data_IF_964996331184
#
_entry.id   IF_964996331184
#
_cell.length_a   1.000
_cell.length_b   1.000
_cell.length_c   1.000
_cell.angle_alpha   90.00
_cell.angle_beta   90.00
_cell.angle_gamma   90.00
#
_symmetry.space_group_name_H-M   'P 1'
#
loop_
_entity.id
_entity.type
_entity.pdbx_description
1 polymer ?
#
# COMPACT_ATOMS: atom_id res chain seq x y z
N UNK A 1 9.07 9.41 29.91
CA UNK A 1 7.77 9.66 29.96
C UNK A 1 8.04 8.23 28.91
N UNK A 2 7.54 7.34 29.00
CA UNK A 2 7.48 5.76 27.71
C UNK A 2 7.10 6.41 26.47
N UNK A 3 7.62 6.41 25.36
CA UNK A 3 7.19 6.33 24.24
C UNK A 3 6.00 6.02 23.87
N UNK A 4 4.60 6.00 23.52
CA UNK A 4 3.86 5.41 23.35
C UNK A 4 3.24 4.85 21.76
N UNK A 5 3.21 3.15 21.71
CA UNK A 5 3.88 2.65 20.53
C UNK A 5 2.69 1.86 20.44
N UNK A 6 2.29 1.28 19.24
CA UNK A 6 1.54 0.56 18.45
C UNK A 6 2.15 -0.72 18.51
N UNK A 7 1.99 -1.80 18.89
CA UNK A 7 2.34 -3.23 18.80
C UNK A 7 1.49 -4.09 17.54
N UNK A 8 2.84 -4.98 16.51
CA UNK A 8 1.72 -5.97 15.67
C UNK A 8 1.08 -6.44 16.21
N UNK A 9 -0.76 -6.16 15.44
CA UNK A 9 -1.40 -7.18 15.30
C UNK A 9 -1.63 -8.19 14.83
N UNK A 10 -0.75 -8.45 13.79
CA UNK A 10 -0.47 -9.97 13.37
C UNK A 10 0.38 -10.69 12.94
N UNK A 11 1.53 -10.46 13.75
CA UNK A 11 2.92 -11.02 13.79
C UNK A 11 2.45 -12.60 14.36
N UNK A 12 3.14 -13.16 14.00
CA UNK A 12 2.88 -15.03 13.85
C UNK A 12 1.56 -15.12 12.60
N UNK A 13 0.74 -14.26 12.14
CA UNK A 13 -0.20 -15.01 11.61
C UNK A 13 -0.43 -14.63 10.16
N UNK A 14 0.49 -13.23 10.32
CA UNK A 14 0.78 -12.62 8.65
C UNK A 14 2.26 -12.97 8.05
N UNK A 15 3.07 -12.86 8.95
CA UNK A 15 4.43 -12.96 8.93
C UNK A 15 5.15 -13.12 10.36
N UNK A 16 6.50 -14.16 10.44
CA UNK A 16 7.12 -14.43 12.02
C UNK A 16 6.82 -13.46 12.83
N UNK A 17 7.07 -13.86 14.01
CA UNK A 17 6.74 -12.59 15.14
C UNK A 17 8.31 -13.40 15.74
N UNK A 18 8.83 -13.70 15.86
CA UNK A 18 10.42 -13.77 15.98
C UNK A 18 10.96 -13.06 15.00
N UNK A 19 11.85 -11.93 15.58
CA UNK A 19 12.57 -11.32 14.75
C UNK A 19 14.00 -11.53 14.27
N UNK A 20 14.66 -12.76 13.78
CA UNK A 20 15.39 -13.00 13.56
C UNK A 20 14.75 -13.97 12.35
N UNK A 21 13.88 -14.67 12.63
CA UNK A 21 13.32 -15.27 11.46
C UNK A 21 12.41 -14.96 10.25
N UNK A 22 11.77 -13.28 11.04
CA UNK A 22 11.22 -12.55 10.00
C UNK A 22 12.20 -11.87 9.13
N UNK A 23 13.49 -11.17 9.76
CA UNK A 23 14.45 -10.97 8.73
C UNK A 23 15.30 -11.73 8.10
N UNK A 24 14.95 -13.14 8.19
CA UNK A 24 15.59 -13.92 6.76
C UNK A 24 14.84 -14.05 5.63
N UNK A 25 13.40 -14.21 6.57
CA UNK A 25 12.51 -13.87 5.45
C UNK A 25 12.21 -13.01 4.51
N UNK A 26 12.26 -11.77 5.21
CA UNK A 26 12.22 -10.48 4.22
C UNK A 26 13.40 -10.36 2.99
N UNK A 27 14.68 -11.04 4.03
CA UNK A 27 15.57 -10.90 3.17
C UNK A 27 15.61 -11.92 1.88
N UNK A 28 15.67 -12.99 2.38
CA UNK A 28 15.34 -13.89 1.30
C UNK A 28 14.13 -13.32 -0.09
N UNK A 29 13.19 -13.19 0.05
CA UNK A 29 11.91 -12.70 -0.69
C UNK A 29 12.52 -11.29 -1.21
N UNK A 30 13.37 -10.46 -1.11
CA UNK A 30 14.57 -9.24 -1.85
C UNK A 30 15.23 -10.33 -2.48
N UNK A 31 15.65 -10.82 -2.06
CA UNK A 31 16.98 -11.51 -2.68
C UNK A 31 16.04 -12.27 -3.70
N UNK A 32 15.22 -13.10 -3.69
CA UNK A 32 14.23 -13.87 -4.89
C UNK A 32 13.86 -12.46 -5.99
N UNK A 33 13.08 -11.53 -5.42
CA UNK A 33 12.94 -10.20 -6.38
C UNK A 33 13.63 -9.89 -7.31
N UNK A 34 13.17 -9.90 -8.53
CA UNK A 34 14.13 -9.05 -10.03
C UNK A 34 12.89 -8.46 -10.08
N UNK A 35 12.67 -7.17 -9.94
CA UNK A 35 12.04 -6.32 -11.27
C UNK A 35 12.36 -6.26 -12.13
N UNK A 36 11.86 -5.65 -13.32
CA UNK A 36 12.69 -4.90 -14.00
C UNK A 36 11.98 -3.38 -14.32
N UNK A 37 12.81 -3.32 -13.80
CA UNK A 37 13.13 -0.86 -13.50
C UNK A 37 12.31 -0.47 -15.08
N UNK A 38 11.74 0.12 -15.90
CA UNK A 38 11.62 0.99 -17.16
C UNK A 38 13.25 1.52 -17.85
N UNK A 39 13.19 1.33 -18.49
CA UNK A 39 14.45 1.82 -19.45
C UNK A 39 14.00 3.50 -19.66
N UNK A 40 14.84 4.62 -18.93
CA UNK A 40 14.83 6.09 -19.16
C UNK A 40 16.55 6.54 -19.51
N UNK A 41 16.46 7.69 -20.19
CA UNK A 41 17.41 8.26 -20.52
C UNK A 41 18.26 9.21 -19.39
N UNK A 42 16.93 9.69 -18.03
CA UNK A 42 17.47 10.13 -16.95
C UNK A 42 17.67 8.98 -15.80
N UNK A 43 17.52 9.77 -14.58
CA UNK A 43 17.81 9.52 -13.54
C UNK A 43 16.33 9.49 -12.49
N UNK A 44 15.96 7.95 -12.06
CA UNK A 44 14.54 7.45 -11.73
C UNK A 44 14.98 7.68 -10.23
N UNK A 45 13.48 8.55 -9.89
CA UNK A 45 13.34 8.59 -8.70
C UNK A 45 11.78 7.90 -8.12
N UNK A 46 11.88 7.25 -6.91
CA UNK A 46 11.06 6.51 -6.87
C UNK A 46 9.96 7.55 -5.97
N UNK A 47 8.58 7.73 -5.72
CA UNK A 47 7.82 8.30 -5.80
C UNK A 47 6.57 7.67 -4.79
N UNK A 48 6.26 6.37 -5.32
CA UNK A 48 5.29 5.91 -4.86
C UNK A 48 5.15 4.52 -5.55
N UNK A 49 4.49 3.44 -4.62
CA UNK A 49 4.68 2.29 -5.02
C UNK A 49 2.83 1.74 -4.86
N UNK A 50 2.42 0.55 -5.46
CA UNK A 50 1.36 -0.03 -4.80
C UNK A 50 2.00 -1.59 -4.75
N UNK A 51 1.49 -1.60 -3.93
CA UNK A 51 1.91 -3.15 -3.00
C UNK A 51 0.87 -4.21 -1.71
N UNK A 52 0.54 -5.26 -2.19
CA UNK A 52 -0.16 -6.37 -1.61
C UNK A 52 -0.44 -5.93 -0.18
N UNK A 53 -0.99 -6.52 0.63
CA UNK A 53 -1.31 -6.97 2.16
C UNK A 53 -1.67 -7.98 2.60
N UNK A 54 -2.01 -9.06 1.99
CA UNK A 54 -1.91 -9.96 2.28
C UNK A 54 -0.87 -10.95 3.16
N UNK A 55 -0.94 -12.32 3.62
CA UNK A 55 0.00 -13.06 4.55
C UNK A 55 1.38 -13.12 3.82
N UNK A 56 2.77 -12.68 3.99
CA UNK A 56 3.81 -13.09 3.32
C UNK A 56 3.94 -14.56 2.92
N UNK A 57 3.02 -15.34 3.38
CA UNK A 57 3.33 -16.75 2.59
C UNK A 57 2.47 -16.94 1.25
N UNK A 58 1.56 -15.75 0.93
CA UNK A 58 0.96 -15.10 -0.77
C UNK A 58 1.13 -14.25 -0.93
N UNK A 59 1.43 -13.57 -1.03
CA UNK A 59 1.54 -12.23 -1.45
C UNK A 59 3.48 -11.56 -1.46
N UNK A 60 4.21 -12.67 -0.51
CA UNK A 60 5.42 -11.88 -0.01
C UNK A 60 6.31 -11.60 -0.69
N UNK A 61 6.04 -12.39 -2.06
CA UNK A 61 6.89 -12.17 -3.23
C UNK A 61 6.91 -10.60 -4.15
N UNK A 62 5.28 -10.42 -4.43
CA UNK A 62 5.07 -9.24 -4.91
C UNK A 62 4.79 -8.13 -4.19
N UNK A 63 5.04 -8.36 -2.55
CA UNK A 63 5.47 -6.96 -1.89
C UNK A 63 6.84 -6.91 -1.96
N UNK A 64 7.62 -8.26 -1.61
CA UNK A 64 9.25 -7.71 -2.03
C UNK A 64 9.55 -7.08 -3.35
N UNK A 65 9.33 -7.75 -4.54
CA UNK A 65 9.19 -6.90 -5.88
C UNK A 65 9.06 -5.53 -5.92
N UNK A 66 7.70 -4.99 -4.94
CA UNK A 66 7.28 -3.56 -5.50
C UNK A 66 8.27 -2.95 -4.30
N UNK A 67 8.91 -3.30 -3.31
CA UNK A 67 9.91 -2.76 -2.46
C UNK A 67 11.27 -2.66 -2.79
N UNK A 68 11.90 -3.61 -3.56
CA UNK A 68 13.48 -4.22 -3.55
C UNK A 68 14.09 -2.83 -4.25
N UNK A 69 13.20 -1.87 -5.83
CA UNK A 69 13.57 -0.92 -6.32
C UNK A 69 14.06 0.26 -5.32
N UNK A 70 13.32 0.35 -4.12
CA UNK A 70 13.50 1.11 -2.85
C UNK A 70 14.90 1.07 -1.91
N UNK A 71 15.53 -0.28 -2.30
CA UNK A 71 16.35 -0.20 -1.56
C UNK A 71 17.80 0.53 -1.71
N UNK A 72 18.16 0.83 -0.32
CA UNK A 72 19.57 2.17 -0.42
C UNK A 72 18.88 3.50 -0.19
N UNK A 73 17.56 3.68 -0.71
CA UNK A 73 17.53 5.03 -0.66
C UNK A 73 16.56 5.83 0.55
N UNK A 74 16.76 6.70 0.43
CA UNK A 74 16.01 7.96 1.85
C UNK A 74 15.20 8.77 1.45
N UNK A 75 14.25 8.73 2.39
CA UNK A 75 12.84 9.18 2.69
C UNK A 75 12.66 10.02 3.97
N UNK A 76 11.77 11.35 4.01
CA UNK A 76 11.33 11.57 5.11
C UNK A 76 10.30 11.43 5.91
N UNK A 77 9.42 11.07 5.45
CA UNK A 77 8.00 10.48 5.77
C UNK A 77 7.61 9.65 4.69
N UNK A 78 7.20 7.88 4.99
CA UNK A 78 6.73 7.28 4.42
C UNK A 78 4.87 7.35 4.40
N UNK A 79 3.87 7.86 3.71
CA UNK A 79 2.88 7.80 3.64
C UNK A 79 2.21 6.47 3.46
N UNK A 80 1.90 5.67 4.45
CA UNK A 80 1.35 4.24 4.17
C UNK A 80 -0.19 4.44 4.26
N UNK A 81 -1.00 4.05 2.77
CA UNK A 81 -2.57 4.26 2.72
C UNK A 81 -2.90 3.22 2.65
N UNK A 82 -4.22 2.88 2.75
CA UNK A 82 -5.07 1.94 2.66
C UNK A 82 -6.77 1.69 3.54
N UNK A 83 -7.42 1.10 3.10
CA UNK A 83 -8.53 1.25 3.55
C UNK A 83 -8.88 0.16 4.51
N UNK A 84 -9.85 0.54 5.96
CA UNK A 84 -10.09 -0.03 6.87
C UNK A 84 -10.89 -1.86 6.63
N UNK A 85 -10.23 -3.14 7.35
CA UNK A 85 -11.12 -4.01 7.33
C UNK A 85 -11.65 -4.22 8.39
N UNK A 86 -11.10 -3.91 9.63
CA UNK A 86 -11.46 -4.45 10.82
C UNK A 86 -12.07 -3.50 11.57
N UNK A 87 -12.28 -1.82 11.69
CA UNK A 87 -13.18 -1.60 12.51
C UNK A 87 -14.12 -0.29 11.25
N UNK A 88 -15.29 -0.11 11.60
CA UNK A 88 -15.90 0.65 10.66
C UNK A 88 -15.96 2.20 11.28
N UNK A 89 -15.63 3.26 10.44
CA UNK A 89 -15.71 4.69 11.03
C UNK A 89 -16.06 5.57 9.50
N UNK A 90 -16.21 6.83 9.82
CA UNK A 90 -16.32 7.73 8.92
C UNK A 90 -14.92 8.22 8.87
N UNK A 91 -14.48 8.65 7.92
CA UNK A 91 -13.78 10.10 6.99
C UNK A 91 -12.77 9.23 7.15
N UNK A 92 -11.09 9.87 7.84
CA UNK A 92 -10.08 8.77 7.60
C UNK A 92 -8.94 8.93 8.67
N UNK A 93 -8.73 7.92 9.43
CA UNK A 93 -8.39 7.53 10.60
C UNK A 93 -6.99 8.27 10.76
N UNK A 94 -5.76 8.42 11.57
CA UNK A 94 -4.72 8.84 11.80
C UNK A 94 -4.11 7.71 13.45
N UNK A 95 -3.48 7.22 13.37
CA UNK A 95 -2.70 6.62 14.72
C UNK A 95 -2.59 8.09 15.71
N UNK A 96 -2.95 8.02 16.88
CA UNK A 96 -2.45 8.82 18.00
C UNK A 96 -1.08 8.39 18.70
N UNK A 97 -0.71 7.08 18.43
CA UNK A 97 0.74 6.73 18.78
C UNK A 97 1.74 7.39 18.79
N UNK A 98 3.13 7.72 19.29
CA UNK A 98 4.08 8.08 18.58
C UNK A 98 5.00 7.20 17.86
N UNK A 99 5.21 6.03 18.13
CA UNK A 99 6.25 4.77 16.80
C UNK A 99 5.24 3.64 16.88
N UNK A 100 5.21 2.92 15.63
CA UNK A 100 4.49 1.40 15.36
C UNK A 100 5.72 0.38 15.55
N UNK A 101 5.97 -0.72 16.38
CA UNK A 101 6.46 -1.54 16.46
C UNK A 101 6.48 -2.70 15.20
N UNK A 102 7.11 -3.18 14.71
CA UNK A 102 7.20 -5.18 14.57
C UNK A 102 8.73 -5.69 15.14
N UNK A 103 8.79 -7.00 14.36
CA UNK A 103 9.88 -7.95 15.21
C UNK A 103 10.85 -7.16 15.00
N UNK A 104 11.40 -6.60 13.94
CA UNK A 104 12.30 -5.74 13.21
C UNK A 104 12.55 -4.44 14.46
N UNK A 105 11.82 -3.99 15.32
CA UNK A 105 11.80 -2.88 15.77
C UNK A 105 11.21 -2.04 15.27
N UNK A 106 11.35 -0.32 16.36
CA UNK A 106 10.19 0.76 15.93
C UNK A 106 10.68 1.90 14.81
N UNK A 107 9.82 1.80 14.73
CA UNK A 107 9.26 3.45 13.32
C UNK A 107 8.80 4.54 13.78
N UNK A 108 9.02 5.60 13.61
CA UNK A 108 8.42 6.84 14.41
C UNK A 108 7.25 7.11 13.87
N UNK A 109 6.48 7.60 14.18
CA UNK A 109 5.07 8.92 13.27
C UNK A 109 5.35 10.15 13.21
N UNK A 110 5.28 10.29 11.66
CA UNK A 110 4.89 12.00 11.64
C UNK A 110 3.77 12.99 12.51
N UNK A 111 4.08 12.81 13.61
CA UNK A 111 2.97 13.49 14.30
C UNK A 111 3.06 14.77 13.99
N UNK A 112 4.01 15.31 13.29
CA UNK A 112 3.88 17.03 12.67
C UNK A 112 3.08 17.17 11.69
N UNK A 113 3.20 16.35 10.61
CA UNK A 113 2.62 15.78 9.43
C UNK A 113 0.78 15.47 10.02
N UNK A 114 0.75 14.28 10.64
CA UNK A 114 -0.36 14.05 11.00
C UNK A 114 -1.47 15.52 11.64
N UNK A 115 -0.45 16.47 12.69
CA UNK A 115 -1.51 17.21 13.18
C UNK A 115 -1.72 17.96 12.35
N UNK A 116 -0.94 18.47 11.15
CA UNK A 116 -0.99 19.53 10.24
C UNK A 116 -2.20 19.19 9.32
N UNK A 117 -2.63 17.67 9.16
CA UNK A 117 -3.67 16.74 8.24
C UNK A 117 -4.84 17.34 8.85
N UNK A 118 -4.85 16.94 10.35
CA UNK A 118 -6.18 16.78 11.52
C UNK A 118 -6.59 18.17 11.49
N UNK A 119 -5.76 19.19 11.38
CA UNK A 119 -6.15 20.39 12.04
C UNK A 119 -6.54 20.95 10.52
N UNK A 120 -6.33 20.89 9.55
CA UNK A 120 -6.87 21.08 7.91
C UNK A 120 -8.28 20.75 7.70
N UNK A 121 -8.93 19.40 8.38
CA UNK A 121 -9.60 18.86 8.04
C UNK A 121 -10.62 18.05 9.90
N UNK A 122 -10.65 18.54 10.46
CA UNK A 122 -10.80 17.78 12.06
C UNK A 122 -12.33 17.23 12.30
N UNK A 123 -12.76 17.24 10.95
CA UNK A 123 -14.47 16.78 10.96
C UNK A 123 -13.75 14.89 10.30
N UNK A 124 -12.84 15.43 9.60
CA UNK A 124 -13.25 14.08 8.12
C UNK A 124 -11.39 13.66 8.33
N UNK A 125 -10.68 14.25 9.16
CA UNK A 125 -9.29 13.17 9.61
C UNK A 125 -9.21 13.47 11.08
N UNK A 126 -9.19 12.18 11.81
CA UNK A 126 -8.97 12.12 12.91
C UNK A 126 -8.05 11.24 13.37
N UNK A 127 -7.71 11.44 14.71
CA UNK A 127 -6.60 10.55 15.85
C UNK A 127 -7.63 9.68 16.17
N UNK A 128 -7.70 8.19 15.79
CA UNK A 128 -8.41 6.99 15.87
C UNK A 128 -7.42 6.09 15.73
N UNK A 129 -7.04 5.85 17.33
CA UNK A 129 -5.85 4.74 17.44
C UNK A 129 -6.42 3.56 17.12
N UNK A 130 -7.77 3.42 17.59
CA UNK A 130 -8.62 2.13 17.80
C UNK A 130 -8.51 1.55 16.25
N UNK A 131 -9.27 2.41 15.43
CA UNK A 131 -9.25 1.44 14.44
C UNK A 131 -7.68 0.96 13.31
N UNK A 132 -6.67 1.58 14.28
CA UNK A 132 -5.34 1.05 13.55
C UNK A 132 -5.15 -0.29 14.66
N UNK A 133 -5.88 -0.84 15.85
CA UNK A 133 -5.58 -1.42 17.14
C UNK A 133 -5.10 -2.82 16.49
N UNK A 134 -6.12 -2.87 15.41
CA UNK A 134 -6.13 -4.49 15.11
C UNK A 134 -6.36 -4.85 13.94
N UNK A 135 -5.80 -3.88 12.80
CA UNK A 135 -5.75 -3.57 11.39
C UNK A 135 -4.74 -3.99 10.78
N UNK A 136 -4.37 -4.40 9.82
CA UNK A 136 -3.00 -5.30 9.29
C UNK A 136 -3.05 -4.52 8.27
N UNK A 137 -3.47 -4.06 7.14
CA UNK A 137 -3.35 -3.06 5.52
C UNK A 137 -1.68 -2.17 5.82
N UNK A 138 -1.68 -1.47 6.66
CA UNK A 138 -0.97 -0.79 7.01
C UNK A 138 0.64 -1.20 7.45
N UNK A 139 0.14 -2.03 8.11
CA UNK A 139 1.69 -2.90 8.84
C UNK A 139 2.45 -3.55 8.40
N UNK A 140 1.84 -4.84 7.55
CA UNK A 140 2.70 -5.21 6.56
C UNK A 140 3.17 -4.74 5.70
N UNK A 141 3.66 -3.86 5.71
CA UNK A 141 4.72 -2.92 5.00
C UNK A 141 5.66 -2.52 5.85
N UNK A 142 5.77 -2.47 7.42
CA UNK A 142 6.53 -1.89 8.08
C UNK A 142 8.17 -2.94 7.71
N UNK A 143 8.44 -4.32 7.90
CA UNK A 143 9.06 -5.01 7.67
C UNK A 143 10.24 -4.95 6.49
N UNK A 144 9.28 -5.13 5.68
CA UNK A 144 9.86 -4.61 3.87
C UNK A 144 10.41 -3.06 4.05
N UNK A 145 9.99 -1.75 5.05
CA UNK A 145 10.19 -0.76 4.95
C UNK A 145 11.79 -0.45 5.56
N UNK A 146 11.90 -1.68 6.75
CA UNK A 146 12.80 -1.24 7.89
C UNK A 146 14.17 -2.31 6.82
N UNK A 147 13.49 -2.92 6.38
CA UNK A 147 15.07 -4.14 5.61
C UNK A 147 15.70 -2.80 4.30
N UNK A 148 14.79 -2.14 3.28
CA UNK A 148 15.39 -1.58 2.34
C UNK A 148 15.20 0.05 2.66
N UNK A 149 15.36 0.61 3.66
CA UNK A 149 15.47 2.05 3.54
C UNK A 149 16.26 2.32 4.61
N UNK A 150 17.29 3.70 3.88
CA UNK A 150 18.32 4.22 4.71
C UNK A 150 17.53 4.45 6.18
N UNK A 151 18.18 4.43 7.53
CA UNK A 151 17.01 4.72 8.87
C UNK A 151 17.49 5.79 8.98
N UNK A 152 16.24 6.45 9.71
CA UNK A 152 15.13 8.15 10.03
C UNK A 152 14.66 8.47 9.38
N UNK A 153 13.94 7.70 9.09
CA UNK A 153 12.81 7.87 7.99
C UNK A 153 11.28 7.99 9.39
N UNK A 154 10.34 8.30 9.06
CA UNK A 154 9.40 8.19 9.59
C UNK A 154 7.86 7.74 8.82
N UNK A 155 6.88 7.46 9.68
CA UNK A 155 5.89 6.66 8.72
C UNK A 155 4.86 7.47 8.76
N UNK A 156 3.71 7.98 8.06
CA UNK A 156 2.34 8.56 8.43
C UNK A 156 1.12 7.42 8.13
N UNK A 157 0.79 6.66 8.35
CA UNK A 157 -0.38 5.44 8.73
C UNK A 157 -1.56 6.16 8.19
N UNK A 158 -2.30 6.18 7.25
CA UNK A 158 -3.59 6.63 7.03
C UNK A 158 -4.21 5.90 6.51
N UNK A 159 -5.63 5.40 7.44
CA UNK A 159 -6.52 4.68 7.28
C UNK A 159 -7.79 5.17 6.54
N UNK A 160 -8.73 5.07 5.86
CA UNK A 160 -9.66 5.09 5.05
C UNK A 160 -10.76 4.13 5.63
N UNK A 161 -12.15 5.20 6.17
CA UNK A 161 -13.28 4.62 6.12
C UNK A 161 -14.34 5.04 5.05
N UNK A 162 -15.37 4.99 5.64
CA UNK A 162 -16.29 5.53 4.91
C UNK A 162 -16.27 7.00 4.60
N UNK A 163 -16.25 7.13 3.19
CA UNK A 163 -16.03 8.50 3.30
C UNK A 163 -17.45 9.05 1.93
N UNK A 164 -18.00 9.78 2.12
CA UNK A 164 -18.82 10.60 0.86
C UNK A 164 -17.64 11.09 -0.13
N UNK A 165 -18.35 11.25 -1.27
CA UNK A 165 -18.10 11.36 -2.60
C UNK A 165 -17.19 12.54 -2.56
N UNK A 166 -17.65 14.10 -1.98
CA UNK A 166 -17.55 15.53 -2.20
C UNK A 166 -16.28 15.19 -0.88
N UNK A 167 -16.48 14.79 -0.03
CA UNK A 167 -15.93 14.37 1.34
C UNK A 167 -14.40 13.89 1.04
N UNK A 168 -14.12 12.50 0.16
CA UNK A 168 -13.40 11.63 0.11
C UNK A 168 -12.09 12.68 -1.18
N UNK A 169 -12.77 13.60 -2.25
CA UNK A 169 -12.04 14.31 -2.76
C UNK A 169 -11.54 14.95 -2.25
N UNK A 170 -11.48 15.91 -1.43
CA UNK A 170 -11.30 16.71 -0.66
C UNK A 170 -9.98 16.18 0.07
N UNK A 171 -9.93 15.45 0.51
CA UNK A 171 -9.48 14.81 1.82
C UNK A 171 -7.99 13.98 0.65
N UNK A 172 -8.52 13.40 -0.62
CA UNK A 172 -7.27 12.93 -1.48
C UNK A 172 -6.45 14.53 -1.36
N UNK A 173 -7.13 15.25 -2.18
CA UNK A 173 -6.29 16.45 -2.77
C UNK A 173 -5.19 17.05 -1.27
N UNK A 174 -6.36 16.93 -0.26
CA UNK A 174 -4.97 17.32 0.78
C UNK A 174 -4.10 16.81 1.65
N UNK A 175 -3.95 15.80 1.22
CA UNK A 175 -3.10 14.20 1.45
C UNK A 175 -2.38 14.85 0.14
N UNK A 176 -2.50 14.55 -1.13
CA UNK A 176 -1.43 15.45 -2.11
C UNK A 176 -0.49 16.34 -1.78
N UNK A 177 -1.56 17.32 -1.51
CA UNK A 177 -0.74 18.99 -1.20
C UNK A 177 0.28 18.97 -0.08
N UNK A 178 0.22 17.25 1.36
CA UNK A 178 1.01 17.35 2.30
C UNK A 178 2.50 16.83 2.14
N UNK A 179 2.66 16.16 0.51
CA UNK A 179 3.49 14.96 0.26
C UNK A 179 4.80 16.45 -0.28
N UNK A 180 5.85 15.65 0.16
CA UNK A 180 6.99 16.49 -0.45
C UNK A 180 7.94 16.26 -1.45
N UNK A 181 8.84 16.45 -2.08
CA UNK A 181 10.02 15.37 -3.14
C UNK A 181 10.40 14.29 -2.09
N UNK A 182 10.54 14.52 -0.61
CA UNK A 182 11.73 13.64 0.02
C UNK A 182 10.56 12.58 0.53
N UNK A 183 9.02 12.49 0.19
CA UNK A 183 8.73 11.14 1.07
C UNK A 183 8.05 10.43 0.08
N UNK A 184 8.15 9.41 0.08
CA UNK A 184 7.86 7.82 -0.49
C UNK A 184 5.60 7.79 -0.16
N UNK A 185 5.18 7.50 -1.11
CA UNK A 185 3.29 7.05 -1.17
C UNK A 185 3.57 5.41 -1.24
N UNK A 186 3.31 5.05 -0.15
CA UNK A 186 2.75 3.43 -0.54
C UNK A 186 1.15 3.51 -0.80
N UNK A 187 0.45 3.28 -1.50
CA UNK A 187 -0.65 2.39 -2.10
C UNK A 187 -0.97 1.09 -1.55
N UNK A 188 -2.01 0.58 -0.22
CA UNK A 188 -1.64 -0.51 0.25
C UNK A 188 -2.79 -0.77 -0.41
N UNK A 189 -3.05 -1.99 -1.16
CA UNK A 189 -3.67 -2.98 -1.96
C UNK A 189 -3.45 -4.29 -2.37
N UNK A 190 -4.34 -5.10 -1.77
CA UNK A 190 -4.58 -6.37 -2.88
C UNK A 190 -5.77 -6.51 -4.19
N UNK A 191 -5.52 -7.27 -5.14
CA UNK A 191 -6.42 -6.83 -6.05
C UNK A 191 -8.14 -7.85 -5.93
N UNK A 192 -8.53 -8.46 -7.00
CA UNK A 192 -9.42 -9.32 -7.43
C UNK A 192 -9.88 -10.43 -5.41
N UNK A 193 -10.70 -10.55 -5.50
CA UNK A 193 -11.13 -11.45 -4.19
C UNK A 193 -12.14 -12.78 -4.25
N UNK A 194 -11.09 -13.31 -4.48
CA UNK A 194 -11.86 -14.74 -4.62
C UNK A 194 -12.59 -15.19 -6.04
N UNK A 195 -12.41 -14.66 -6.95
CA UNK A 195 -12.72 -15.01 -8.44
C UNK A 195 -11.96 -16.23 -8.56
N UNK A 196 -12.50 -16.88 -9.63
CA UNK A 196 -11.78 -18.07 -10.16
C UNK A 196 -10.21 -18.05 -10.69
N UNK A 197 -8.92 -18.31 -11.14
CA UNK A 197 -7.90 -17.92 -11.30
C UNK A 197 -7.58 -17.16 -12.65
N UNK A 198 -8.57 -18.04 -13.62
CA UNK A 198 -8.99 -17.79 -15.02
C UNK A 198 -9.22 -16.01 -14.98
N UNK A 199 -10.41 -16.00 -14.15
CA UNK A 199 -11.29 -14.66 -14.28
C UNK A 199 -10.23 -13.31 -13.58
N UNK A 200 -9.49 -14.02 -11.96
CA UNK A 200 -8.72 -12.92 -11.48
C UNK A 200 -7.82 -12.69 -12.16
N UNK A 201 -6.90 -13.44 -13.16
CA UNK A 201 -6.05 -13.34 -14.38
C UNK A 201 -6.47 -12.31 -15.35
N UNK A 202 -7.91 -11.89 -15.75
CA UNK A 202 -8.09 -11.37 -16.60
C UNK A 202 -8.63 -10.10 -16.12
N UNK A 203 -9.16 -9.72 -15.15
CA UNK A 203 -9.59 -8.49 -14.18
C UNK A 203 -8.20 -7.92 -13.53
N UNK A 204 -7.38 -8.70 -12.99
CA UNK A 204 -6.36 -8.62 -12.25
C UNK A 204 -5.41 -7.30 -13.27
N UNK A 205 -5.49 -8.01 -14.43
CA UNK A 205 -4.46 -7.36 -15.41
C UNK A 205 -5.28 -6.13 -15.93
N UNK A 206 -6.30 -6.43 -16.06
CA UNK A 206 -7.14 -4.89 -17.10
C UNK A 206 -6.76 -3.86 -15.55
N UNK A 207 -7.45 -3.90 -14.49
CA UNK A 207 -6.47 -3.16 -13.32
C UNK A 207 -5.31 -2.74 -13.52
N UNK A 208 -4.73 -3.30 -13.18
CA UNK A 208 -3.30 -2.90 -13.43
C UNK A 208 -3.02 -2.23 -14.68
N UNK A 209 -3.32 -2.31 -16.14
CA UNK A 209 -3.27 -1.48 -17.14
C UNK A 209 -3.89 -0.03 -17.14
N UNK A 210 -5.22 -0.51 -16.11
CA UNK A 210 -5.63 1.34 -15.76
C UNK A 210 -4.77 1.93 -14.69
N UNK A 211 -4.42 1.44 -13.90
CA UNK A 211 -3.17 2.03 -12.87
C UNK A 211 -1.88 2.49 -13.49
N UNK A 212 -1.41 1.42 -14.36
CA UNK A 212 -0.54 1.91 -15.07
C UNK A 212 -0.05 3.32 -16.11
N UNK A 213 -1.19 3.01 -16.89
CA UNK A 213 -1.69 4.15 -17.84
C UNK A 213 -2.38 5.57 -17.40
N UNK A 214 -2.56 5.42 -15.49
CA UNK A 214 -3.01 6.67 -14.74
C UNK A 214 -4.74 6.92 -15.21
N UNK A 215 -5.16 5.67 -15.74
CA UNK A 215 -6.46 5.98 -16.00
C UNK A 215 -7.69 6.08 -14.56
N UNK A 216 -7.67 7.21 -13.84
CA UNK A 216 -8.74 6.89 -12.98
C UNK A 216 -9.54 7.22 -13.40
N UNK A 217 -10.54 7.39 -14.39
CA UNK A 217 -11.74 7.27 -14.92
C UNK A 217 -12.19 6.16 -15.42
N UNK A 218 -11.26 5.25 -16.36
CA UNK A 218 -11.51 3.88 -16.68
C UNK A 218 -11.54 3.21 -15.55
N UNK A 219 -10.62 3.46 -14.49
CA UNK A 219 -10.55 2.46 -13.24
C UNK A 219 -11.81 2.09 -12.28
N UNK A 220 -12.31 3.24 -12.38
CA UNK A 220 -13.67 3.08 -11.39
C UNK A 220 -14.93 2.88 -12.33
N UNK A 221 -14.75 2.84 -13.86
CA UNK A 221 -15.44 2.08 -14.90
C UNK A 221 -15.56 0.81 -15.18
N UNK A 222 -14.55 0.24 -14.55
CA UNK A 222 -13.50 -1.17 -15.01
C UNK A 222 -14.34 -1.84 -13.38
N UNK A 223 -13.94 -1.12 -12.27
CA UNK A 223 -14.79 -1.29 -10.85
C UNK A 223 -15.75 -1.66 -11.01
N UNK A 224 -16.83 -0.26 -11.19
CA UNK A 224 -18.63 -0.53 -11.53
C UNK A 224 -18.54 -1.68 -12.53
N UNK A 225 -17.95 -1.90 -13.53
CA UNK A 225 -18.84 -3.05 -14.84
C UNK A 225 -18.00 -4.40 -14.20
N UNK A 226 -16.89 -4.75 -13.74
CA UNK A 226 -16.65 -5.95 -12.91
C UNK A 226 -17.80 -6.60 -12.36
N UNK A 227 -17.51 -5.75 -10.96
CA UNK A 227 -19.37 -6.20 -10.14
C UNK A 227 -20.09 -6.29 -10.47
N UNK A 228 -20.79 -5.58 -11.80
CA UNK A 228 -21.81 -5.97 -12.41
C UNK A 228 -21.94 -7.35 -13.33
N UNK A 229 -20.92 -7.52 -13.46
CA UNK A 229 -20.55 -9.63 -14.35
C UNK A 229 -21.23 -9.84 -13.26
N UNK A 230 -21.06 -9.81 -12.08
CA UNK A 230 -20.92 -11.05 -11.07
C UNK A 230 -20.82 -12.41 -11.33
N UNK A 231 -18.88 -12.27 -11.89
CA UNK A 231 -18.44 -13.29 -11.30
C UNK A 231 -18.41 -14.34 -10.16
N UNK A 232 -18.41 -15.43 -10.01
CA UNK A 232 -18.61 -16.18 -9.36
C UNK A 232 -17.71 -15.99 -7.81
N UNK A 233 -18.12 -16.21 -6.72
CA UNK A 233 -17.58 -15.58 -5.73
C UNK A 233 -16.63 -14.71 -5.56
N UNK A 234 -16.33 -13.65 -6.45
CA UNK A 234 -16.59 -12.56 -6.50
C UNK A 234 -16.75 -11.03 -5.14
N UNK A 235 -16.06 -10.93 -4.42
CA UNK A 235 -16.20 -10.03 -3.63
C UNK A 235 -16.03 -8.73 -3.80
N UNK A 236 -14.75 -8.50 -4.27
CA UNK A 236 -13.84 -7.41 -4.85
C UNK A 236 -13.02 -7.32 -5.82
N UNK A 237 -12.73 -5.92 -6.53
CA UNK A 237 -12.11 -5.95 -7.72
C UNK A 237 -10.60 -5.67 -7.13
N UNK A 238 -10.68 -5.09 -6.00
CA UNK A 238 -9.23 -4.57 -5.12
C UNK A 238 -9.87 -3.71 -3.61
N UNK A 239 -9.28 -3.84 -2.85
CA UNK A 239 -9.45 -3.52 -1.39
C UNK A 239 -8.82 -2.28 -1.08
N UNK A 240 -8.15 -1.56 -1.62
CA UNK A 240 -7.50 -0.36 -1.51
C UNK A 240 -7.67 1.03 -2.03
N UNK A 241 -9.06 0.71 -2.68
CA UNK A 241 -9.61 1.70 -4.06
C UNK A 241 -9.29 3.46 -3.21
N UNK A 242 -9.31 3.84 -1.89
CA UNK A 242 -8.86 5.17 -1.60
C UNK A 242 -7.44 5.70 -1.96
N UNK A 243 -6.67 4.52 -1.50
CA UNK A 243 -5.13 4.24 -1.45
C UNK A 243 -4.97 4.14 -2.89
N UNK A 244 -4.93 3.75 -4.02
CA UNK A 244 -4.99 3.75 -5.05
C UNK A 244 -5.24 5.34 -6.14
N UNK A 245 -6.73 5.25 -5.74
CA UNK A 245 -6.91 7.23 -5.75
C UNK A 245 -5.99 8.06 -5.41
N UNK A 246 -5.17 8.33 -4.16
CA UNK A 246 -4.12 9.15 -3.70
C UNK A 246 -3.43 8.99 -4.46
N UNK A 247 -2.67 7.89 -4.71
CA UNK A 247 -1.64 7.46 -5.11
C UNK A 247 -1.54 7.55 -6.83
N UNK A 248 -2.87 7.74 -7.63
CA UNK A 248 -2.85 7.94 -9.14
C UNK A 248 -2.83 9.21 -9.30
N UNK A 249 -3.70 10.09 -8.21
CA UNK A 249 -3.85 11.44 -8.56
C UNK A 249 -2.53 12.67 -8.31
N UNK A 250 -1.65 11.88 -7.68
CA UNK A 250 -0.52 12.43 -6.71
C UNK A 250 0.43 12.09 -8.25
N UNK A 251 0.03 10.57 -8.57
CA UNK A 251 1.14 10.93 -10.15
C UNK A 251 0.64 11.80 -11.31
N UNK A 252 -0.40 11.74 -11.61
CA UNK A 252 -0.67 12.91 -12.71
C UNK A 252 -0.40 14.16 -12.07
N UNK A 253 -1.18 14.54 -10.55
CA UNK A 253 -0.71 16.35 -10.39
C UNK A 253 1.00 16.29 -10.49
N UNK A 254 2.03 15.87 -10.28
CA UNK A 254 3.04 15.60 -10.19
C UNK A 254 4.18 14.80 -11.35
N UNK A 255 3.44 14.79 -12.46
CA UNK A 255 3.67 14.18 -13.71
C UNK A 255 4.89 12.92 -13.64
N UNK A 256 4.25 11.69 -12.51
CA UNK A 256 4.80 10.67 -12.18
C UNK A 256 4.82 9.79 -13.21
N UNK A 257 5.45 8.91 -13.72
CA UNK A 257 4.87 7.50 -14.74
C UNK A 257 4.98 6.57 -13.61
N UNK A 258 4.32 5.57 -14.16
CA UNK A 258 4.04 4.26 -13.67
C UNK A 258 4.48 2.94 -14.58
N UNK A 259 4.55 2.00 -13.72
CA UNK A 259 5.18 0.74 -14.26
C UNK A 259 5.39 -0.84 -13.40
N UNK A 260 4.49 -1.49 -14.50
CA UNK A 260 3.80 -2.68 -13.34
C UNK A 260 5.51 -3.74 -12.91
N UNK A 261 5.43 -4.45 -11.85
CA UNK A 261 6.73 -4.89 -11.87
C UNK A 261 6.20 -6.76 -11.90
N UNK A 262 5.45 -6.73 -11.17
CA UNK A 262 4.86 -8.03 -10.96
C UNK A 262 3.28 -8.13 -10.62
N UNK A 263 2.77 -9.75 -10.95
CA UNK A 263 1.26 -9.83 -11.07
C UNK A 263 1.73 -11.14 -10.54
N UNK A 264 0.54 -11.86 -9.60
CA UNK A 264 0.25 -13.36 -9.26
C UNK A 264 -1.07 -13.59 -8.50
N UNK A 265 -0.77 -14.41 -8.18
CA UNK A 265 -2.49 -14.54 -6.99
C UNK A 265 -2.12 -16.18 -6.02
N UNK A 266 -3.24 -15.67 -5.47
CA UNK A 266 -2.84 -16.85 -3.96
C UNK A 266 -2.85 -18.45 -5.09
N UNK A 267 -3.57 -18.51 -5.77
CA UNK A 267 -3.30 -19.58 -6.34
C UNK A 267 -1.98 -20.59 -7.42
N UNK A 268 -1.00 -19.16 -7.18
CA UNK A 268 0.23 -19.93 -7.38
C UNK A 268 1.03 -20.42 -6.70
N UNK A 269 0.54 -20.73 -5.30
CA UNK A 269 0.94 -21.44 -4.10
C UNK A 269 0.68 -22.92 -4.78
N UNK A 270 1.56 -24.10 -4.75
CA UNK A 270 1.34 -24.77 -4.98
C UNK A 270 0.36 -26.00 -3.83
N UNK A 271 0.37 -25.32 -2.53
CA UNK A 271 -0.86 -25.81 -1.81
C UNK A 271 -2.58 -25.51 -1.73
N UNK A 272 -2.54 -24.56 -2.60
CA UNK A 272 -4.03 -23.80 -3.05
C UNK A 272 -5.16 -23.98 -3.89
N UNK A 273 -6.25 -24.60 -3.98
CA UNK A 273 -7.17 -24.40 -4.98
C UNK A 273 -6.89 -23.21 -5.97
N UNK A 274 -7.55 -23.54 -6.84
CA UNK A 274 -7.79 -22.40 -8.42
C UNK A 274 -9.57 -22.08 -8.54
N UNK A 275 -10.11 -22.29 -7.31
CA UNK A 275 -11.57 -22.09 -7.50
C UNK A 275 -12.14 -20.61 -7.02
N UNK A 276 -11.46 -20.05 -5.85
CA UNK A 276 -11.11 -19.07 -5.19
C UNK A 276 -10.18 -18.27 -5.11
N UNK A 277 -9.91 -17.20 -5.56
CA UNK A 277 -7.95 -16.60 -5.65
C UNK A 277 -7.53 -15.57 -5.23
N UNK A 278 -7.02 -14.93 -4.15
CA UNK A 278 -6.81 -13.66 -4.09
C UNK A 278 -5.77 -13.08 -5.21
N UNK A 279 -6.10 -12.25 -6.24
CA UNK A 279 -4.88 -11.74 -6.89
C UNK A 279 -4.01 -10.47 -5.98
N UNK A 280 -2.67 -10.30 -6.71
CA UNK A 280 -1.62 -9.58 -5.98
C UNK A 280 -0.94 -8.44 -6.86
N UNK A 281 -0.77 -7.72 -6.91
CA UNK A 281 -0.15 -6.58 -7.95
C UNK A 281 1.06 -6.01 -7.11
N UNK A 282 2.30 -5.52 -8.10
CA UNK A 282 3.40 -4.93 -7.65
C UNK A 282 3.63 -3.38 -8.78
N UNK A 283 3.21 -2.25 -8.84
CA UNK A 283 3.66 -1.08 -9.62
C UNK A 283 4.79 -0.43 -8.68
N UNK A 284 5.30 0.13 -9.59
CA UNK A 284 6.07 1.68 -8.92
C UNK A 284 5.77 2.71 -9.73
N UNK A 285 5.56 3.97 -9.12
CA UNK A 285 5.37 5.53 -9.52
C UNK A 285 6.65 6.08 -9.26
N UNK A 286 7.10 6.74 -10.37
CA UNK A 286 8.27 7.07 -10.51
C UNK A 286 8.61 8.52 -10.92
N UNK A 287 9.15 9.75 -10.68
CA UNK A 287 9.64 11.02 -11.39
C UNK A 287 10.96 10.44 -12.55
N UNK A 288 11.15 11.49 -13.23
CA UNK A 288 12.68 11.05 -14.45
C UNK A 288 13.31 12.73 -13.99
N UNK A 289 14.12 12.69 -13.61
CA UNK A 289 15.19 13.61 -13.39
C UNK A 289 16.04 13.62 -14.95
N UNK A 290 16.43 14.71 -16.01
CA UNK A 290 17.10 14.99 -16.80
C UNK A 290 18.66 15.31 -15.81
N UNK A 291 19.46 14.26 -16.24
CA UNK A 291 20.79 14.86 -16.05
C UNK A 291 21.81 15.89 -16.19
#
# INVERSE_FOLDING_TARGET
>A
MDTSVRYPAVAESFYPSDGKELELLVMRLLEEANPRLPHTDGTIRIRGILAPHASYAFSGNVAATAFKPLQGQSYSTVFIIGNAHAYLFKGVALDGHEAWASPLGTVALNGKCADKLRSSAPRIIRNLTIAHHSEHVLEVHLPFLQSVLQQGFTILPLLFGECGRDTKAKVVDMIIDAISDDDLLIASSDLSHYPAYHDAATIDRETLDYITELDITGLKAHEKSTMRKKIPHEDALFCGPDSLEVLMKAAVKHGWKAAPLLYSNSGDATWQDREAVVGYGAVIFYSVSQT
#
